data_IF_061097470874
#
_entry.id   IF_061097470874
#
_cell.length_a   1.000
_cell.length_b   1.000
_cell.length_c   1.000
_cell.angle_alpha   90.00
_cell.angle_beta   90.00
_cell.angle_gamma   90.00
#
_symmetry.space_group_name_H-M   'P 1'
#
loop_
_entity.id
_entity.type
_entity.pdbx_description
1 polymer ?
#
# COMPACT_ATOMS: atom_id res chain seq x y z
N UNK A 1 12.96 34.67 -46.46
CA UNK A 1 14.26 35.67 -46.11
C UNK A 1 14.60 36.84 -46.21
N UNK A 2 14.01 37.79 -46.87
CA UNK A 2 14.24 39.21 -47.56
C UNK A 2 13.45 40.23 -46.63
N UNK A 3 12.30 39.64 -46.04
CA UNK A 3 11.25 40.85 -45.75
C UNK A 3 11.64 41.48 -44.33
N UNK A 4 12.34 40.82 -43.35
CA UNK A 4 12.61 41.21 -42.16
C UNK A 4 13.99 41.77 -42.33
N UNK A 5 14.25 43.15 -42.69
CA UNK A 5 16.12 43.57 -42.52
C UNK A 5 15.78 44.77 -42.68
N UNK A 6 16.30 45.45 -41.87
CA UNK A 6 16.57 46.60 -41.87
C UNK A 6 15.54 47.68 -41.18
N UNK A 7 14.38 47.07 -40.18
CA UNK A 7 13.46 47.21 -38.84
C UNK A 7 14.01 48.23 -38.16
N UNK A 8 13.08 49.00 -37.62
CA UNK A 8 13.42 50.21 -36.61
C UNK A 8 13.14 49.22 -35.43
N UNK A 9 13.51 48.90 -34.11
CA UNK A 9 12.89 48.77 -32.88
C UNK A 9 12.39 49.88 -32.76
N UNK A 10 11.48 49.22 -32.06
CA UNK A 10 10.09 49.73 -31.31
C UNK A 10 9.88 49.41 -29.41
N UNK A 11 9.94 48.75 -29.13
CA UNK A 11 10.54 47.91 -27.91
C UNK A 11 10.34 46.65 -27.69
N UNK A 12 10.45 46.05 -26.69
CA UNK A 12 10.12 44.73 -26.18
C UNK A 12 9.59 44.79 -25.02
N UNK A 13 8.52 43.47 -24.91
CA UNK A 13 7.47 43.15 -23.48
C UNK A 13 8.19 41.74 -23.49
N UNK A 14 8.06 41.33 -21.78
CA UNK A 14 8.39 40.37 -21.19
C UNK A 14 6.71 39.48 -21.03
N UNK A 15 6.86 38.40 -20.95
CA UNK A 15 5.69 37.87 -20.77
C UNK A 15 6.56 36.28 -19.81
N UNK A 16 5.38 36.03 -18.74
CA UNK A 16 5.95 34.77 -17.83
C UNK A 16 4.89 33.90 -17.67
N UNK A 17 4.90 32.80 -18.19
CA UNK A 17 3.60 31.61 -17.79
C UNK A 17 3.71 31.23 -16.01
N UNK A 18 3.07 31.70 -15.35
CA UNK A 18 3.43 32.00 -13.84
C UNK A 18 2.87 30.36 -13.56
N UNK A 19 3.65 29.70 -12.56
CA UNK A 19 3.70 28.39 -11.90
C UNK A 19 2.46 28.81 -10.82
N UNK A 20 1.84 27.41 -11.07
CA UNK A 20 0.90 27.47 -9.81
C UNK A 20 1.18 27.15 -8.85
N UNK A 21 0.40 27.53 -7.64
CA UNK A 21 0.80 27.86 -6.41
C UNK A 21 1.32 26.63 -5.19
N UNK A 22 0.29 25.52 -5.89
CA UNK A 22 0.71 23.83 -5.28
C UNK A 22 1.61 23.37 -5.84
N UNK A 23 2.33 23.76 -6.62
CA UNK A 23 3.29 22.75 -7.23
C UNK A 23 4.45 22.96 -6.51
N UNK A 24 5.19 23.89 -5.84
CA UNK A 24 6.22 23.95 -4.95
C UNK A 24 6.33 22.79 -4.01
N UNK A 25 4.89 23.05 -2.76
CA UNK A 25 4.70 22.42 -2.00
C UNK A 25 4.35 20.28 -2.56
N UNK A 26 4.09 20.26 -3.64
CA UNK A 26 4.01 19.07 -3.89
C UNK A 26 5.30 18.44 -4.24
N UNK A 27 6.42 19.49 -4.91
CA UNK A 27 7.80 18.48 -5.16
C UNK A 27 8.62 18.75 -4.12
N UNK A 28 7.99 19.27 -2.92
CA UNK A 28 8.89 19.56 -1.58
C UNK A 28 8.35 17.77 -0.92
N UNK A 29 6.86 18.14 -0.85
CA UNK A 29 6.10 16.56 -0.53
C UNK A 29 6.83 15.14 -1.47
N UNK A 30 7.05 15.20 -2.80
CA UNK A 30 8.22 14.25 -3.19
C UNK A 30 9.27 14.20 -2.85
N UNK A 31 10.02 15.23 -2.68
CA UNK A 31 11.19 15.22 -1.78
C UNK A 31 11.53 14.84 -0.69
N UNK A 32 10.50 14.77 -0.07
CA UNK A 32 10.61 14.07 1.48
C UNK A 32 10.00 12.71 1.28
N UNK A 33 9.32 12.23 0.30
CA UNK A 33 9.10 10.42 0.19
C UNK A 33 9.85 10.32 -0.86
N UNK A 34 11.17 10.88 -1.00
CA UNK A 34 12.32 10.11 -2.08
C UNK A 34 12.37 10.14 -2.91
N UNK A 35 11.02 10.86 -3.91
CA UNK A 35 10.49 10.78 -4.92
C UNK A 35 10.98 12.19 -5.95
N UNK A 36 11.99 11.45 -6.87
CA UNK A 36 12.89 12.71 -7.73
C UNK A 36 11.78 13.25 -8.57
N UNK A 37 11.46 14.68 -8.79
CA UNK A 37 10.41 14.99 -9.72
C UNK A 37 11.64 15.65 -10.73
N UNK A 38 11.56 15.82 -12.08
CA UNK A 38 12.29 15.66 -12.94
C UNK A 38 11.25 16.72 -14.28
N UNK A 39 11.84 17.57 -14.55
CA UNK A 39 11.00 18.49 -15.83
C UNK A 39 11.48 18.23 -16.64
N UNK A 40 10.38 18.16 -17.99
CA UNK A 40 10.82 18.63 -19.52
C UNK A 40 10.04 19.19 -20.22
N UNK A 41 10.54 20.32 -20.62
CA UNK A 41 10.07 21.45 -21.06
C UNK A 41 10.41 21.84 -22.73
N UNK A 42 9.57 22.21 -23.75
CA UNK A 42 9.77 22.97 -24.68
C UNK A 42 10.23 24.32 -25.01
N UNK A 43 10.60 24.67 -23.83
CA UNK A 43 11.60 26.41 -23.63
C UNK A 43 12.94 26.07 -23.99
N UNK A 44 13.04 27.13 -24.34
CA UNK A 44 14.48 27.37 -23.80
C UNK A 44 14.94 27.06 -22.20
N UNK A 45 16.69 27.15 -22.07
CA UNK A 45 17.02 26.78 -21.15
C UNK A 45 17.50 27.05 -19.96
N UNK A 46 17.59 28.67 -20.17
CA UNK A 46 17.64 29.63 -19.16
C UNK A 46 15.88 29.90 -18.38
N UNK A 47 15.24 29.57 -19.33
CA UNK A 47 13.84 29.82 -18.86
C UNK A 47 13.67 28.65 -17.77
N UNK A 48 13.61 27.41 -18.50
CA UNK A 48 13.49 26.02 -17.55
C UNK A 48 14.80 26.39 -16.75
N UNK A 49 15.80 26.71 -16.42
CA UNK A 49 16.58 26.54 -15.33
C UNK A 49 16.14 27.65 -14.22
N UNK A 50 15.73 28.66 -14.44
CA UNK A 50 14.98 30.05 -13.78
C UNK A 50 13.83 29.50 -13.24
N UNK A 51 12.76 29.06 -13.67
CA UNK A 51 11.77 28.00 -12.92
C UNK A 51 12.00 26.87 -12.23
N UNK A 52 12.69 26.01 -12.31
CA UNK A 52 13.74 24.61 -11.92
C UNK A 52 14.01 25.12 -10.29
N UNK A 53 14.70 26.78 -10.46
CA UNK A 53 15.24 27.20 -9.25
C UNK A 53 14.08 27.42 -8.15
N UNK A 54 13.34 28.35 -8.94
CA UNK A 54 12.18 28.55 -8.27
C UNK A 54 11.06 27.90 -7.57
N UNK A 55 10.92 26.65 -7.87
CA UNK A 55 10.60 24.95 -7.71
C UNK A 55 11.54 24.41 -6.85
N UNK A 56 12.57 25.08 -6.54
CA UNK A 56 13.68 24.21 -5.77
C UNK A 56 14.20 23.01 -6.63
N UNK A 57 13.54 22.85 -7.74
CA UNK A 57 14.26 21.47 -8.00
C UNK A 57 15.46 21.06 -8.31
N UNK A 58 16.36 22.59 -8.83
CA UNK A 58 17.51 22.58 -9.01
C UNK A 58 18.44 23.28 -8.15
N UNK A 59 19.60 22.93 -7.53
CA UNK A 59 20.84 24.09 -7.19
C UNK A 59 21.58 25.05 -8.01
N UNK A 60 22.03 24.22 -8.96
CA UNK A 60 22.90 24.35 -10.15
C UNK A 60 22.60 24.41 -11.57
N UNK A 61 22.66 25.70 -12.78
CA UNK A 61 22.40 25.01 -13.75
C UNK A 61 22.87 23.80 -14.55
N UNK A 62 23.95 23.34 -14.26
CA UNK A 62 24.93 22.49 -14.27
C UNK A 62 24.09 20.56 -14.74
N UNK A 63 22.77 21.28 -13.66
CA UNK A 63 21.69 19.88 -13.13
C UNK A 63 20.89 19.85 -14.53
N UNK A 64 20.54 20.84 -15.48
CA UNK A 64 19.68 20.67 -16.78
C UNK A 64 20.62 20.54 -17.92
N UNK A 65 19.90 20.13 -18.94
CA UNK A 65 20.73 19.41 -20.06
C UNK A 65 19.29 20.04 -21.75
N UNK A 66 19.68 20.37 -22.77
CA UNK A 66 18.98 20.07 -23.61
C UNK A 66 19.09 19.01 -24.73
N UNK A 67 17.99 19.13 -25.37
CA UNK A 67 17.77 18.46 -26.76
C UNK A 67 18.65 17.69 -27.58
N UNK A 68 19.58 18.71 -27.80
CA UNK A 68 21.05 18.86 -28.56
C UNK A 68 21.74 18.05 -27.86
N UNK A 69 22.10 18.45 -26.58
CA UNK A 69 23.42 17.60 -25.73
C UNK A 69 22.73 15.80 -25.47
N UNK A 70 21.47 15.89 -25.51
CA UNK A 70 20.57 14.13 -25.65
C UNK A 70 21.22 13.54 -26.90
N UNK A 71 20.93 14.46 -28.13
CA UNK A 71 21.07 13.81 -29.29
C UNK A 71 22.80 13.38 -29.36
N UNK A 72 23.33 13.77 -28.70
CA UNK A 72 24.87 13.84 -29.08
C UNK A 72 25.59 12.74 -28.30
N UNK A 73 24.73 12.38 -27.08
CA UNK A 73 25.13 11.44 -26.45
C UNK A 73 24.43 10.21 -26.54
N UNK A 74 25.36 8.50 -26.45
CA UNK A 74 25.04 7.34 -26.67
C UNK A 74 24.05 7.17 -25.37
N UNK A 75 22.96 6.39 -25.91
CA UNK A 75 22.49 5.26 -24.32
C UNK A 75 22.74 4.90 -23.17
N UNK A 76 24.03 4.67 -23.26
CA UNK A 76 25.04 4.33 -22.32
C UNK A 76 25.22 5.25 -22.03
N UNK A 77 25.97 6.82 -21.98
CA UNK A 77 26.84 7.63 -21.85
C UNK A 77 24.93 8.17 -21.01
N UNK A 78 23.97 8.44 -21.74
CA UNK A 78 22.87 9.21 -21.02
C UNK A 78 22.70 8.17 -19.34
N UNK A 79 22.44 6.57 -19.50
CA UNK A 79 22.24 5.93 -18.70
C UNK A 79 22.78 6.02 -17.76
N UNK A 80 24.40 6.75 -17.57
CA UNK A 80 25.04 6.89 -16.40
C UNK A 80 24.82 8.27 -15.84
N UNK A 81 24.66 9.28 -16.74
CA UNK A 81 24.61 11.05 -16.73
C UNK A 81 23.04 11.03 -16.25
N UNK A 82 21.92 10.46 -16.42
CA UNK A 82 20.87 10.62 -16.34
C UNK A 82 20.33 11.21 -14.83
N UNK A 83 21.52 10.67 -14.12
CA UNK A 83 21.11 11.11 -11.95
C UNK A 83 21.70 12.44 -11.41
N UNK A 84 22.41 13.01 -12.65
CA UNK A 84 22.91 14.21 -12.76
C UNK A 84 21.88 15.25 -13.31
N UNK A 85 21.11 15.42 -13.52
CA UNK A 85 20.26 16.03 -14.45
C UNK A 85 18.66 16.00 -13.77
N UNK A 86 18.34 17.08 -13.96
CA UNK A 86 16.46 17.45 -13.25
C UNK A 86 15.89 17.54 -14.12
N UNK A 87 16.34 19.20 -15.06
CA UNK A 87 15.90 19.16 -16.12
C UNK A 87 16.20 19.23 -17.74
N UNK A 88 15.06 18.95 -18.73
CA UNK A 88 15.73 18.88 -20.04
C UNK A 88 14.87 19.21 -20.68
N UNK A 89 15.47 20.80 -21.60
CA UNK A 89 15.07 21.69 -21.79
C UNK A 89 14.93 21.24 -23.68
N UNK A 90 14.40 21.79 -24.41
CA UNK A 90 14.16 21.92 -25.95
C UNK A 90 14.13 20.41 -26.39
N UNK A 91 13.20 19.26 -25.85
CA UNK A 91 13.36 18.41 -25.60
C UNK A 91 12.27 17.80 -26.86
N UNK A 92 12.92 16.49 -27.50
CA UNK A 92 11.92 16.14 -28.70
C UNK A 92 11.10 15.08 -28.15
N UNK A 93 10.27 14.27 -29.17
CA UNK A 93 9.48 13.21 -28.83
C UNK A 93 10.27 12.06 -28.11
N UNK A 94 11.53 11.41 -28.91
CA UNK A 94 12.49 10.63 -29.39
C UNK A 94 12.90 10.52 -27.99
N UNK A 95 13.87 12.11 -27.07
CA UNK A 95 13.91 12.50 -26.34
C UNK A 95 13.29 11.77 -25.35
N UNK A 96 12.30 12.10 -24.73
CA UNK A 96 11.28 11.88 -23.38
C UNK A 96 11.16 10.09 -23.34
N UNK A 97 11.19 8.96 -24.69
CA UNK A 97 11.18 8.02 -24.53
C UNK A 97 12.71 7.50 -24.05
N UNK A 98 14.07 8.27 -24.57
CA UNK A 98 15.14 7.85 -24.27
C UNK A 98 15.87 8.09 -22.21
N UNK A 99 14.61 9.02 -22.36
CA UNK A 99 15.19 9.98 -20.54
C UNK A 99 14.15 8.65 -19.97
N UNK A 100 12.79 7.98 -20.11
CA UNK A 100 12.04 7.19 -19.08
C UNK A 100 12.90 5.85 -19.15
N UNK A 101 13.28 5.05 -20.26
CA UNK A 101 14.13 4.08 -20.43
C UNK A 101 15.61 4.38 -19.63
N UNK A 102 16.44 5.26 -19.77
CA UNK A 102 17.70 5.04 -18.85
C UNK A 102 17.37 5.15 -17.74
N UNK A 103 16.35 5.90 -17.13
CA UNK A 103 15.99 5.53 -15.56
C UNK A 103 15.51 4.60 -15.10
N UNK A 104 14.59 3.74 -16.02
CA UNK A 104 14.23 2.32 -16.04
C UNK A 104 14.94 1.59 -15.95
N UNK A 105 16.04 1.51 -16.91
CA UNK A 105 17.14 0.71 -16.92
C UNK A 105 18.12 0.55 -15.52
N UNK A 106 18.45 1.73 -14.79
CA UNK A 106 18.32 1.60 -13.34
C UNK A 106 17.66 1.17 -12.13
N UNK A 107 16.63 0.70 -12.42
CA UNK A 107 15.81 -0.20 -11.70
C UNK A 107 14.55 1.03 -11.24
N UNK A 108 14.46 2.05 -11.56
CA UNK A 108 14.01 3.18 -11.01
C UNK A 108 12.84 2.49 -11.66
N UNK A 109 10.95 3.47 -10.78
CA UNK A 109 10.14 3.17 -11.44
C UNK A 109 9.23 4.41 -12.32
N UNK A 110 9.47 5.05 -13.15
CA UNK A 110 9.00 5.87 -13.99
C UNK A 110 7.51 6.22 -14.13
N UNK A 111 7.27 7.10 -13.43
CA UNK A 111 6.16 7.96 -14.07
C UNK A 111 6.21 9.21 -15.03
N UNK A 112 5.50 8.76 -16.14
CA UNK A 112 5.61 10.17 -17.36
C UNK A 112 4.26 10.71 -17.75
N UNK A 113 4.61 11.91 -17.35
CA UNK A 113 2.85 12.61 -17.75
C UNK A 113 3.15 13.81 -19.11
N UNK A 114 1.93 13.08 -20.06
CA UNK A 114 1.78 13.91 -21.47
C UNK A 114 0.20 14.21 -21.79
N UNK A 115 0.04 15.18 -22.64
CA UNK A 115 -1.11 16.00 -22.99
C UNK A 115 -1.24 15.83 -24.80
N UNK A 116 0.24 15.57 -25.33
CA UNK A 116 0.14 15.51 -26.87
C UNK A 116 0.33 13.79 -27.55
N UNK A 117 -0.29 13.64 -28.87
CA UNK A 117 0.06 12.14 -29.62
C UNK A 117 1.65 12.27 -29.39
N UNK A 118 2.46 13.44 -29.61
CA UNK A 118 3.82 13.25 -29.05
C UNK A 118 4.07 12.45 -28.18
N UNK A 119 3.51 12.55 -26.71
CA UNK A 119 4.14 11.94 -25.45
C UNK A 119 3.67 10.44 -25.73
N UNK A 120 2.66 10.36 -26.35
CA UNK A 120 1.98 8.75 -26.32
C UNK A 120 3.37 7.39 -26.25
N UNK A 121 4.47 7.62 -27.01
CA UNK A 121 5.33 6.63 -27.02
C UNK A 121 6.01 6.62 -25.49
N UNK A 122 6.51 7.60 -25.09
CA UNK A 122 6.81 8.06 -23.47
C UNK A 122 5.84 7.25 -22.78
N UNK A 123 4.89 7.98 -22.46
CA UNK A 123 3.54 7.40 -21.72
C UNK A 123 3.94 5.83 -21.98
N UNK A 124 3.39 5.37 -22.90
CA UNK A 124 3.63 4.34 -23.02
C UNK A 124 5.08 3.11 -22.48
N UNK A 125 6.10 3.71 -22.64
CA UNK A 125 7.00 3.13 -22.35
C UNK A 125 7.33 3.97 -20.24
N UNK A 126 6.65 4.55 -20.00
CA UNK A 126 6.80 4.61 -18.44
C UNK A 126 6.40 3.24 -17.55
N UNK A 127 6.19 3.19 -16.42
CA UNK A 127 6.02 2.13 -15.42
C UNK A 127 4.60 2.90 -15.85
N UNK A 128 4.03 4.24 -15.20
CA UNK A 128 2.93 4.67 -15.48
C UNK A 128 2.76 5.82 -16.01
N UNK A 129 2.32 5.43 -17.09
CA UNK A 129 1.74 7.04 -17.96
C UNK A 129 0.64 7.83 -17.55
N UNK A 130 0.57 8.98 -17.29
CA UNK A 130 -0.22 10.11 -16.76
C UNK A 130 -0.77 10.97 -18.11
N UNK A 131 -1.69 11.06 -18.51
CA UNK A 131 -2.33 11.62 -18.89
C UNK A 131 -3.28 12.77 -19.04
N UNK A 132 -3.40 14.17 -19.51
CA UNK A 132 -4.15 15.45 -19.25
C UNK A 132 -5.09 15.05 -19.49
N UNK A 133 -6.44 15.38 -18.77
CA UNK A 133 -7.85 14.85 -18.68
C UNK A 133 -8.53 16.16 -19.55
N UNK A 134 -8.03 17.65 -18.94
CA UNK A 134 -8.33 18.98 -19.61
C UNK A 134 -7.66 19.29 -21.08
N UNK A 135 -6.50 19.50 -21.24
CA UNK A 135 -5.90 20.04 -22.14
C UNK A 135 -5.21 18.64 -23.36
N UNK A 136 -4.94 17.57 -22.69
CA UNK A 136 -5.16 15.99 -23.43
C UNK A 136 -5.92 15.43 -24.19
N UNK A 137 -5.03 15.25 -25.46
CA UNK A 137 -5.47 14.77 -26.37
C UNK A 137 -6.33 13.54 -26.16
N UNK A 138 -7.30 12.84 -26.94
CA UNK A 138 -8.29 11.43 -26.72
C UNK A 138 -6.93 10.60 -27.42
N UNK A 139 -5.60 10.64 -28.03
CA UNK A 139 -4.73 9.58 -28.09
C UNK A 139 -3.86 9.65 -26.53
N UNK A 140 -3.86 10.77 -25.99
CA UNK A 140 -2.99 10.81 -24.66
C UNK A 140 -3.47 9.79 -23.86
N UNK A 141 -4.75 9.97 -23.36
CA UNK A 141 -5.61 9.67 -22.68
C UNK A 141 -5.92 8.24 -22.91
N UNK A 142 -5.85 7.64 -23.91
CA UNK A 142 -6.37 6.32 -23.99
C UNK A 142 -4.91 5.35 -24.12
N UNK A 143 -3.85 6.02 -23.90
CA UNK A 143 -2.28 5.64 -24.05
C UNK A 143 -1.95 5.50 -22.51
N UNK A 144 -2.32 6.27 -21.33
CA UNK A 144 -2.13 6.52 -19.58
C UNK A 144 -2.24 5.76 -19.21
N UNK A 145 -2.53 4.95 -18.24
CA UNK A 145 -2.94 4.24 -17.16
C UNK A 145 -3.35 5.02 -16.15
N UNK A 146 -3.59 5.94 -16.49
CA UNK A 146 -3.98 7.52 -15.12
C UNK A 146 -4.31 8.47 -15.93
N UNK A 147 -5.47 9.52 -15.98
CA UNK A 147 -5.97 10.92 -16.18
C UNK A 147 -6.05 11.39 -15.44
N UNK A 148 -5.69 12.48 -15.40
CA UNK A 148 -5.71 13.63 -14.23
C UNK A 148 -7.11 14.78 -14.58
N UNK A 149 -7.88 14.00 -14.43
CA UNK A 149 -9.57 15.18 -13.98
C UNK A 149 -9.18 16.43 -14.70
N UNK A 150 -7.83 17.32 -13.85
CA UNK A 150 -7.64 18.74 -13.12
C UNK A 150 -6.38 19.15 -14.04
N UNK A 151 -6.34 18.95 -14.67
CA UNK A 151 -4.56 19.00 -15.40
C UNK A 151 -3.30 19.63 -14.00
N UNK A 152 -3.72 18.54 -12.71
CA UNK A 152 -2.65 19.27 -11.92
C UNK A 152 -1.47 18.36 -11.36
N UNK A 153 -0.32 18.57 -11.12
CA UNK A 153 0.60 18.08 -10.79
C UNK A 153 0.25 17.70 -9.38
N UNK A 154 -0.31 18.56 -8.69
CA UNK A 154 -0.34 17.75 -7.15
C UNK A 154 -1.42 16.08 -7.04
N UNK A 155 -2.16 16.48 -8.06
CA UNK A 155 -3.06 15.31 -8.06
C UNK A 155 -2.48 13.94 -8.40
N UNK A 156 -1.17 14.01 -8.69
CA UNK A 156 0.04 12.81 -8.99
C UNK A 156 0.66 12.51 -7.90
N UNK A 157 0.85 13.65 -7.30
CA UNK A 157 1.33 13.42 -5.30
C UNK A 157 0.59 12.78 -4.48
N UNK A 158 -1.02 12.66 -4.36
CA UNK A 158 -1.99 12.46 -3.73
C UNK A 158 -1.94 10.93 -4.11
N UNK A 159 -2.02 10.77 -5.79
CA UNK A 159 -2.40 9.23 -5.97
C UNK A 159 -1.14 8.76 -5.49
N UNK A 160 -0.20 9.20 -5.65
CA UNK A 160 0.85 7.96 -4.94
C UNK A 160 0.65 7.93 -3.39
N UNK A 161 0.38 9.07 -2.86
CA UNK A 161 -0.02 8.83 -0.93
C UNK A 161 -0.88 7.55 -1.05
N UNK A 162 -1.68 7.76 -1.75
CA UNK A 162 -2.96 6.36 -1.75
C UNK A 162 -2.27 5.50 -2.42
N UNK A 163 -1.55 5.67 -3.37
CA UNK A 163 -1.43 3.78 -3.82
C UNK A 163 -0.23 3.58 -2.87
N UNK A 164 0.66 3.91 -1.67
CA UNK A 164 1.11 4.00 -0.62
C UNK A 164 0.33 3.03 -0.11
N UNK A 165 -0.77 3.76 0.26
CA UNK A 165 -2.12 3.37 1.49
C UNK A 165 -2.26 2.29 1.23
N UNK A 166 -2.87 2.39 -0.35
CA UNK A 166 -3.82 0.32 -0.69
C UNK A 166 -2.20 0.17 0.04
N UNK A 167 -1.17 -0.01 -0.73
CA UNK A 167 -0.12 -1.03 -0.49
C UNK A 167 -0.13 -1.78 0.67
N UNK A 168 0.03 -0.47 1.85
CA UNK A 168 0.15 -0.88 2.93
C UNK A 168 -0.93 -1.38 3.85
N UNK A 169 -1.73 -1.36 3.04
CA UNK A 169 -3.51 -2.01 3.64
C UNK A 169 -3.10 -3.64 2.83
N UNK A 170 -2.60 -3.68 2.08
CA UNK A 170 -3.03 -5.41 1.45
C UNK A 170 -2.34 -6.04 1.85
N UNK A 171 -0.67 -5.61 2.52
CA UNK A 171 0.49 -6.19 3.30
C UNK A 171 -0.20 -6.64 4.80
N UNK A 172 -1.19 -5.40 4.94
CA UNK A 172 -1.91 -6.02 6.68
C UNK A 172 -2.56 -7.56 6.26
N UNK A 173 -3.65 -7.26 5.34
CA UNK A 173 -4.68 -8.16 4.79
C UNK A 173 -4.18 -9.34 5.29
N UNK A 174 -2.87 -9.62 3.57
CA UNK A 174 -2.16 -10.87 3.40
C UNK A 174 -1.54 -11.01 4.70
N UNK A 175 -1.33 -10.37 5.89
CA UNK A 175 -0.44 -11.11 6.92
C UNK A 175 -1.27 -11.13 7.71
N UNK A 176 -2.25 -10.96 7.96
CA UNK A 176 -3.69 -11.17 8.93
C UNK A 176 -4.16 -12.88 8.34
N UNK A 177 -4.55 -12.78 6.75
CA UNK A 177 -4.75 -14.45 6.58
C UNK A 177 -3.98 -15.22 6.40
N UNK A 178 -2.96 -14.28 6.32
CA UNK A 178 -2.08 -15.66 6.14
C UNK A 178 -1.80 -16.66 7.76
N UNK A 179 -1.46 -15.80 8.38
CA UNK A 179 -1.21 -16.04 10.10
C UNK A 179 -2.04 -16.91 10.78
N UNK A 180 -3.75 -16.16 9.95
CA UNK A 180 -5.02 -17.28 10.41
C UNK A 180 -5.06 -18.66 9.82
N UNK A 181 -5.20 -18.93 8.52
CA UNK A 181 -4.25 -20.12 7.57
C UNK A 181 -3.89 -21.01 8.12
N UNK A 182 -2.45 -19.88 8.91
CA UNK A 182 -0.93 -21.27 9.46
C UNK A 182 -1.48 -21.40 10.69
N UNK A 183 -2.55 -20.81 11.76
CA UNK A 183 -3.52 -21.51 13.10
C UNK A 183 -3.73 -22.34 12.95
N UNK A 184 -4.64 -22.74 11.67
CA UNK A 184 -5.93 -23.71 11.48
C UNK A 184 -5.18 -25.15 11.07
N UNK A 185 -4.11 -24.63 10.47
CA UNK A 185 -3.10 -25.86 9.66
C UNK A 185 -2.10 -26.28 10.79
N UNK A 186 -1.51 -25.39 11.73
CA UNK A 186 -0.89 -25.81 13.29
C UNK A 186 -1.78 -26.47 14.16
N UNK A 187 -2.98 -25.89 14.30
CA UNK A 187 -4.28 -26.43 14.91
C UNK A 187 -4.12 -28.12 14.70
N UNK A 188 -4.97 -28.40 13.29
CA UNK A 188 -5.53 -29.51 12.78
C UNK A 188 -4.13 -30.48 12.73
N UNK A 189 -2.93 -29.84 12.53
CA UNK A 189 -1.79 -30.82 12.56
C UNK A 189 -1.35 -31.71 14.12
N UNK A 190 -1.65 -30.75 15.14
CA UNK A 190 -1.69 -31.28 16.30
C UNK A 190 -2.48 -31.90 16.54
N UNK A 191 -3.92 -31.61 16.61
CA UNK A 191 -4.64 -32.51 17.09
C UNK A 191 -4.92 -33.77 16.10
N UNK A 192 -4.38 -33.94 14.77
CA UNK A 192 -4.28 -35.02 14.08
C UNK A 192 -3.29 -35.63 14.87
N UNK A 193 -1.51 -35.08 14.99
CA UNK A 193 -0.99 -36.05 15.83
C UNK A 193 -1.48 -36.42 17.30
N UNK A 194 -1.93 -36.11 18.11
CA UNK A 194 -2.76 -36.21 19.31
C UNK A 194 -3.88 -37.45 19.37
N UNK A 195 -4.60 -37.58 17.90
CA UNK A 195 -5.30 -38.20 17.45
C UNK A 195 -6.86 -38.07 18.35
N UNK A 196 -7.45 -36.97 18.24
CA UNK A 196 -8.77 -36.46 17.98
C UNK A 196 -8.98 -35.27 17.09
N UNK A 197 -10.10 -35.14 16.75
CA UNK A 197 -10.69 -34.51 15.95
C UNK A 197 -11.27 -32.68 16.50
N UNK A 198 -10.14 -31.86 15.82
CA UNK A 198 -10.73 -30.43 16.53
C UNK A 198 -11.79 -29.85 15.81
N UNK A 199 -11.42 -30.17 14.14
CA UNK A 199 -12.96 -28.98 13.46
C UNK A 199 -13.64 -30.42 12.29
N UNK A 200 -14.52 -29.44 11.93
CA UNK A 200 -15.01 -30.21 10.61
C UNK A 200 -14.97 -29.29 9.73
N UNK A 201 -14.93 -29.82 8.62
CA UNK A 201 -14.31 -28.94 7.18
C UNK A 201 -15.68 -27.55 7.49
N UNK A 202 -16.84 -27.65 7.34
CA UNK A 202 -18.13 -27.15 7.72
C UNK A 202 -17.34 -25.36 8.48
N UNK A 203 -16.75 -26.00 9.76
CA UNK A 203 -16.07 -24.73 10.45
C UNK A 203 -15.15 -23.89 9.88
N UNK A 204 -14.28 -24.33 9.17
CA UNK A 204 -12.78 -24.14 8.36
C UNK A 204 -13.54 -22.62 7.39
N UNK A 205 -14.76 -23.55 6.41
CA UNK A 205 -15.16 -23.02 5.82
C UNK A 205 -15.41 -21.74 6.46
N UNK A 206 -16.46 -21.94 7.37
CA UNK A 206 -16.86 -20.85 7.83
C UNK A 206 -15.92 -19.54 8.36
N UNK A 207 -15.42 -19.52 8.72
CA UNK A 207 -14.19 -19.13 9.58
C UNK A 207 -13.33 -18.43 8.29
N UNK A 208 -12.72 -19.00 7.13
CA UNK A 208 -12.22 -18.31 5.69
C UNK A 208 -13.35 -17.67 5.40
N UNK A 209 -14.32 -18.05 5.25
CA UNK A 209 -15.11 -17.37 3.87
C UNK A 209 -16.09 -15.75 4.80
N UNK A 210 -16.29 -16.22 5.89
CA UNK A 210 -17.36 -15.28 6.76
C UNK A 210 -16.38 -14.29 7.85
N UNK A 211 -15.77 -15.35 8.59
CA UNK A 211 -15.05 -14.54 9.96
C UNK A 211 -13.93 -13.63 9.55
N UNK A 212 -13.12 -13.89 8.62
CA UNK A 212 -12.01 -13.42 7.89
C UNK A 212 -12.17 -12.65 7.35
N UNK A 213 -12.62 -12.87 6.27
CA UNK A 213 -12.56 -12.02 4.97
C UNK A 213 -13.80 -10.77 5.20
N UNK A 214 -14.45 -10.39 6.43
CA UNK A 214 -14.73 -9.16 6.51
C UNK A 214 -14.05 -8.41 7.30
N UNK A 215 -13.71 -8.74 8.20
CA UNK A 215 -12.25 -7.73 8.61
C UNK A 215 -11.16 -8.09 7.82
N UNK A 216 -10.57 -8.67 6.82
CA UNK A 216 -9.59 -8.92 5.70
C UNK A 216 -10.05 -7.51 4.95
N UNK A 217 -11.53 -7.23 3.66
CA UNK A 217 -11.71 -6.44 3.41
C UNK A 217 -11.94 -4.80 4.38
N UNK A 218 -12.46 -5.29 5.10
CA UNK A 218 -12.32 -3.66 6.34
C UNK A 218 -10.83 -3.22 6.72
N UNK A 219 -10.05 -3.92 6.44
CA UNK A 219 -8.18 -3.86 6.51
C UNK A 219 -7.45 -2.90 5.50
N UNK A 220 -8.67 -3.47 4.56
CA UNK A 220 -8.35 -2.84 2.79
C UNK A 220 -9.10 -1.10 2.92
N UNK A 221 -9.33 -1.05 4.15
CA UNK A 221 -10.29 0.43 3.97
C UNK A 221 -9.52 1.33 5.29
N UNK A 222 -8.46 0.78 6.09
CA UNK A 222 -7.56 1.41 6.61
C UNK A 222 -7.41 2.82 6.21
N UNK A 223 -6.92 4.24 7.07
CA UNK A 223 -6.69 5.37 6.31
C UNK A 223 -5.13 5.13 6.33
N UNK A 224 -4.47 6.10 5.78
CA UNK A 224 -3.11 6.23 5.40
C UNK A 224 -1.81 6.52 6.87
N UNK A 225 -0.82 5.98 7.74
CA UNK A 225 -0.27 6.31 8.46
C UNK A 225 0.02 7.70 7.89
N UNK A 226 0.60 8.87 9.51
CA UNK A 226 1.14 9.59 9.11
C UNK A 226 2.63 9.80 8.46
N UNK A 227 3.31 8.89 8.78
CA UNK A 227 4.37 8.67 8.31
C UNK A 227 4.84 7.70 6.90
N UNK A 228 3.18 7.95 6.03
CA UNK A 228 3.81 7.37 4.84
C UNK A 228 4.12 7.96 3.10
N UNK A 229 4.51 9.54 3.48
CA UNK A 229 4.79 10.30 3.06
C UNK A 229 6.57 10.41 2.77
N UNK A 230 6.95 10.23 4.16
CA UNK A 230 8.17 10.49 5.03
C UNK A 230 9.30 9.21 4.58
N UNK A 231 8.90 8.15 4.32
CA UNK A 231 9.25 6.82 3.86
C UNK A 231 9.75 6.70 2.36
N UNK A 232 10.94 6.24 1.99
CA UNK A 232 11.96 6.00 0.83
C UNK A 232 11.00 5.14 -0.25
N UNK A 233 10.64 5.55 -1.74
CA UNK A 233 9.80 3.87 -2.24
C UNK A 233 10.67 3.14 -2.05
N UNK A 234 9.32 1.85 -2.00
CA UNK A 234 10.06 0.28 -1.91
C UNK A 234 10.48 -0.02 -2.73
N UNK A 235 11.71 -1.16 -2.90
CA UNK A 235 12.77 -2.14 -3.56
C UNK A 235 11.32 -2.55 -4.28
N UNK A 236 11.74 -2.45 -5.84
CA UNK A 236 10.92 -3.83 -6.78
C UNK A 236 10.90 -5.40 -6.34
N UNK A 237 12.61 -5.49 -6.09
CA UNK A 237 12.86 -6.75 -5.79
C UNK A 237 12.19 -7.18 -4.26
N UNK A 238 11.63 -6.40 -3.31
CA UNK A 238 11.72 -7.02 -2.18
C UNK A 238 9.97 -7.89 -2.52
N UNK A 239 10.04 -8.97 -2.08
CA UNK A 239 8.89 -10.08 -2.01
C UNK A 239 8.02 -9.78 -0.39
N UNK A 240 6.78 -10.06 -0.60
CA UNK A 240 5.64 -9.62 0.21
C UNK A 240 5.53 -10.36 1.40
N UNK A 241 6.61 -11.05 1.63
CA UNK A 241 7.29 -11.77 3.03
C UNK A 241 8.65 -10.70 4.12
N UNK A 242 8.97 -9.62 2.65
CA UNK A 242 9.87 -8.65 3.61
C UNK A 242 9.87 -8.00 4.67
N UNK A 243 10.49 -7.56 5.16
CA UNK A 243 10.52 -6.60 6.40
C UNK A 243 9.80 -6.85 7.98
N UNK A 244 10.29 -8.17 7.93
CA UNK A 244 9.54 -9.08 9.05
C UNK A 244 8.06 -9.89 8.96
N UNK A 245 7.41 -9.32 7.98
CA UNK A 245 6.39 -9.89 7.40
C UNK A 245 5.38 -11.50 7.90
N UNK A 246 7.14 -11.91 7.07
CA UNK A 246 6.97 -13.64 7.49
C UNK A 246 7.62 -14.30 8.98
N UNK A 247 7.97 -13.62 9.88
CA UNK A 247 7.85 -13.83 11.17
C UNK A 247 6.65 -13.36 11.70
N UNK A 248 6.10 -12.01 11.44
CA UNK A 248 5.20 -12.04 11.66
C UNK A 248 4.03 -13.41 11.75
N UNK A 249 3.37 -13.69 10.21
CA UNK A 249 2.59 -14.63 10.19
C UNK A 249 2.73 -16.10 10.82
N UNK A 250 4.63 -16.40 11.14
CA UNK A 250 4.45 -17.77 12.20
C UNK A 250 3.88 -17.51 13.39
N UNK A 251 4.68 -16.04 13.90
CA UNK A 251 4.55 -16.12 15.39
C UNK A 251 2.82 -15.84 15.85
N UNK A 252 2.35 -15.41 14.96
CA UNK A 252 0.86 -15.06 14.88
C UNK A 252 0.04 -16.28 14.89
N UNK A 253 0.25 -16.63 14.01
CA UNK A 253 -0.41 -18.40 13.58
C UNK A 253 -0.06 -18.92 14.68
N UNK A 254 1.11 -19.46 15.13
CA UNK A 254 1.48 -20.80 15.99
C UNK A 254 1.01 -19.90 17.64
N UNK A 255 0.74 -18.90 18.05
CA UNK A 255 -0.10 -18.44 19.47
C UNK A 255 -1.72 -18.66 18.81
N UNK A 256 -2.31 -17.97 18.17
CA UNK A 256 -3.49 -18.22 17.70
C UNK A 256 -3.95 -19.81 17.78
N UNK A 257 -3.36 -20.80 17.27
CA UNK A 257 -3.46 -22.25 17.32
C UNK A 257 -3.18 -22.74 18.80
N UNK A 258 -2.00 -21.74 19.24
CA UNK A 258 -1.88 -22.58 20.90
C UNK A 258 -3.19 -21.66 21.66
N UNK A 259 -3.60 -20.75 21.48
CA UNK A 259 -5.08 -21.04 22.47
C UNK A 259 -6.32 -21.15 21.88
N UNK A 260 -6.46 -21.45 20.22
CA UNK A 260 -7.89 -22.61 20.03
C UNK A 260 -7.40 -23.82 20.89
N UNK A 261 -6.08 -24.58 20.20
CA UNK A 261 -6.07 -25.76 21.53
C UNK A 261 -6.28 -26.05 22.74
N UNK A 262 -5.94 -24.93 23.70
CA UNK A 262 -6.18 -24.55 25.10
C UNK A 262 -7.62 -24.41 25.39
N UNK A 263 -8.04 -23.22 24.43
CA UNK A 263 -9.55 -23.45 24.38
C UNK A 263 -10.18 -25.32 24.42
N UNK A 264 -9.65 -25.69 23.37
CA UNK A 264 -10.25 -27.40 23.10
C UNK A 264 -9.90 -28.00 24.52
N UNK A 265 -9.05 -28.24 24.98
CA UNK A 265 -8.49 -29.05 26.32
C UNK A 265 -9.45 -28.39 27.17
N UNK A 266 -9.62 -27.66 27.22
CA UNK A 266 -10.53 -26.77 28.37
C UNK A 266 -12.30 -27.28 28.16
N UNK A 267 -12.53 -27.35 27.18
CA UNK A 267 -13.86 -27.91 26.75
C UNK A 267 -13.95 -29.27 27.02
N UNK A 268 -12.85 -30.00 25.96
CA UNK A 268 -13.10 -31.10 26.22
C UNK A 268 -13.07 -32.16 27.58
N UNK A 269 -13.01 -31.20 29.33
CA UNK A 269 -12.86 -31.39 30.26
C UNK A 269 -14.27 -32.08 30.75
N UNK A 270 -15.20 -31.58 29.64
CA UNK A 270 -17.48 -31.72 29.84
C UNK A 270 -17.44 -32.64 28.69
N UNK A 271 -17.07 -32.46 27.27
CA UNK A 271 -17.30 -32.95 26.17
C UNK A 271 -16.41 -33.09 24.92
N UNK A 272 -16.33 -33.77 24.09
CA UNK A 272 -15.42 -33.75 23.11
C UNK A 272 -15.98 -32.38 21.98
N UNK A 273 -17.42 -32.26 22.05
CA UNK A 273 -18.35 -31.47 21.43
C UNK A 273 -17.99 -30.00 21.94
N UNK A 274 -18.06 -30.18 23.35
CA UNK A 274 -18.23 -28.71 23.81
C UNK A 274 -16.67 -28.23 23.80
N UNK A 275 -15.47 -29.47 23.66
CA UNK A 275 -14.47 -28.81 23.04
C UNK A 275 -14.28 -28.36 21.53
N UNK A 276 -14.74 -28.66 20.76
CA UNK A 276 -14.66 -28.53 19.15
C UNK A 276 -15.81 -26.89 19.31
N UNK A 277 -16.98 -27.11 20.04
CA UNK A 277 -17.24 -25.52 20.10
C UNK A 277 -16.58 -24.58 20.69
N UNK A 278 -15.90 -24.55 21.92
CA UNK A 278 -14.95 -23.77 22.23
C UNK A 278 -13.94 -23.47 21.97
N UNK A 279 -13.29 -24.41 20.82
CA UNK A 279 -12.53 -24.20 20.11
C UNK A 279 -12.56 -23.28 18.24
N UNK A 280 -13.56 -23.63 18.29
CA UNK A 280 -14.29 -22.78 17.44
C UNK A 280 -14.64 -21.51 17.58
N UNK A 281 -14.99 -21.26 18.43
CA UNK A 281 -15.77 -20.22 19.00
C UNK A 281 -14.28 -19.33 18.64
N UNK A 282 -13.34 -19.30 20.19
CA UNK A 282 -12.13 -18.99 20.26
C UNK A 282 -11.29 -18.64 18.92
N UNK A 283 -10.86 -19.35 17.97
CA UNK A 283 -10.20 -19.41 16.99
C UNK A 283 -11.16 -18.12 15.99
N UNK A 284 -12.14 -17.97 15.43
CA UNK A 284 -13.32 -17.12 15.01
C UNK A 284 -12.74 -15.91 15.53
N UNK A 285 -13.31 -15.67 17.02
CA UNK A 285 -12.90 -14.53 17.88
C UNK A 285 -11.36 -14.09 18.18
N UNK A 286 -10.34 -14.43 17.96
CA UNK A 286 -9.16 -14.56 18.11
C UNK A 286 -8.74 -14.15 16.84
N UNK A 287 -9.08 -14.59 15.54
CA UNK A 287 -8.88 -13.38 14.21
C UNK A 287 -9.80 -12.39 14.15
N UNK A 288 -10.87 -12.18 14.87
CA UNK A 288 -11.73 -10.96 14.42
C UNK A 288 -10.76 -9.68 15.89
N UNK A 289 -10.46 -10.13 16.85
CA UNK A 289 -9.39 -9.52 17.43
C UNK A 289 -8.34 -9.24 17.39
N UNK A 290 -7.66 -9.82 16.35
CA UNK A 290 -6.19 -10.38 15.77
C UNK A 290 -6.42 -9.11 14.68
N UNK A 291 -7.64 -9.00 14.00
CA UNK A 291 -7.88 -7.80 13.10
C UNK A 291 -7.24 -6.20 13.48
N UNK A 292 -7.92 -6.40 14.61
CA UNK A 292 -7.08 -4.86 15.47
C UNK A 292 -5.84 -5.04 16.11
N UNK A 293 -5.06 -5.55 16.03
CA UNK A 293 -3.53 -5.64 16.09
C UNK A 293 -3.23 -5.21 15.01
N UNK A 294 -3.49 -5.96 13.52
CA UNK A 294 -3.60 -5.77 12.17
C UNK A 294 -3.49 -4.68 11.62
N UNK A 295 -4.42 -3.24 12.45
CA UNK A 295 -4.60 -2.34 11.64
C UNK A 295 -3.27 -1.11 11.80
N UNK A 296 -2.26 -1.89 12.21
CA UNK A 296 -1.10 -1.15 12.08
C UNK A 296 0.03 -2.23 12.44
N UNK A 297 1.13 -2.53 11.52
CA UNK A 297 1.97 -3.82 11.81
C UNK A 297 3.22 -3.34 12.70
N UNK A 298 3.79 -2.08 13.09
CA UNK A 298 4.37 -1.25 14.18
C UNK A 298 3.97 -0.69 14.85
N UNK A 299 2.56 -0.15 14.66
CA UNK A 299 2.91 0.89 15.80
C UNK A 299 1.68 -0.08 16.76
N UNK A 300 1.46 0.62 18.10
CA UNK A 300 0.24 0.29 18.74
C UNK A 300 -0.93 0.55 18.51
N UNK A 301 -2.01 -0.15 18.86
CA UNK A 301 -3.39 0.44 18.87
C UNK A 301 -3.45 1.33 19.50
N UNK A 302 -3.29 0.98 20.67
CA UNK A 302 -3.34 2.56 21.94
C UNK A 302 -3.02 3.83 21.43
N UNK A 303 -1.95 3.90 20.48
CA UNK A 303 -1.23 5.28 19.52
C UNK A 303 -1.91 5.35 18.29
N UNK A 304 -2.67 4.94 17.63
CA UNK A 304 -3.60 5.26 16.77
C UNK A 304 -4.18 5.98 16.79
N UNK A 305 -4.53 7.44 16.21
CA UNK A 305 -5.21 8.73 16.00
C UNK A 305 -7.23 7.95 15.36
N UNK A 306 -7.05 7.02 14.37
CA UNK A 306 -7.83 6.93 13.86
C UNK A 306 -8.65 5.58 13.98
N UNK A 307 -9.77 5.44 13.89
CA UNK A 307 -10.90 4.64 14.14
C UNK A 307 -11.52 4.06 12.54
N UNK A 308 -11.09 2.74 12.49
CA UNK A 308 -11.56 2.26 11.19
C UNK A 308 -13.07 1.76 11.36
N UNK A 309 -13.97 2.27 11.00
CA UNK A 309 -15.23 2.07 11.36
C UNK A 309 -15.84 0.75 10.66
N UNK A 310 -14.90 0.58 9.18
CA UNK A 310 -15.46 -0.44 8.55
C UNK A 310 -15.11 -1.49 9.42
N UNK A 311 -13.60 -1.97 9.72
CA UNK A 311 -13.44 -3.16 10.60
C UNK A 311 -13.92 -3.63 12.03
N UNK A 312 -14.70 -2.20 12.97
CA UNK A 312 -15.55 -2.33 14.13
C UNK A 312 -16.84 -2.77 13.54
N UNK A 313 -17.41 -2.84 12.54
CA UNK A 313 -18.80 -3.21 11.69
C UNK A 313 -18.70 -4.43 11.94
N UNK A 314 -17.56 -4.78 11.01
CA UNK A 314 -17.42 -6.48 10.45
C UNK A 314 -16.97 -6.97 11.49
N UNK A 315 -16.04 -6.86 12.43
CA UNK A 315 -16.10 -6.95 14.07
C UNK A 315 -17.50 -7.76 14.46
N UNK A 316 -19.07 -7.05 14.43
CA UNK A 316 -19.73 -6.68 15.39
C UNK A 316 -20.76 -7.61 14.32
N UNK A 317 -20.16 -7.58 12.91
CA UNK A 317 -21.16 -8.49 11.75
C UNK A 317 -20.78 -9.91 12.21
N UNK A 318 -19.00 -9.91 12.08
CA UNK A 318 -18.66 -11.35 12.71
C UNK A 318 -19.38 -12.15 13.76
N UNK A 319 -19.38 -11.74 14.55
CA UNK A 319 -19.30 -12.02 15.99
C UNK A 319 -21.19 -12.10 15.60
N UNK A 320 -21.83 -11.30 15.74
CA UNK A 320 -23.41 -11.76 15.37
C UNK A 320 -24.03 -12.72 14.74
N UNK A 321 -23.14 -12.78 13.22
CA UNK A 321 -23.33 -14.32 12.63
C UNK A 321 -22.27 -15.71 13.26
N UNK A 322 -21.92 -15.42 14.12
CA UNK A 322 -21.19 -16.74 15.03
C UNK A 322 -21.81 -16.84 16.10
N UNK A 323 -22.59 -16.03 16.84
CA UNK A 323 -23.18 -16.52 18.07
C UNK A 323 -24.80 -17.74 17.49
N UNK A 324 -25.67 -17.29 16.50
CA UNK A 324 -26.10 -18.10 16.33
C UNK A 324 -25.78 -19.36 15.94
N UNK A 325 -25.04 -19.74 15.45
CA UNK A 325 -24.04 -21.12 14.81
C UNK A 325 -24.30 -21.97 15.60
N UNK A 326 -24.54 -21.39 17.33
CA UNK A 326 -24.08 -22.36 18.71
C UNK A 326 -25.21 -22.40 18.93
N UNK A 327 -26.04 -21.25 18.81
CA UNK A 327 -27.41 -21.27 19.92
C UNK A 327 -28.64 -21.64 19.18
N UNK A 328 -28.79 -21.51 17.90
CA UNK A 328 -29.89 -21.61 17.00
C UNK A 328 -29.67 -23.53 16.56
N UNK A 329 -30.76 -24.44 17.20
CA UNK A 329 -30.70 -25.72 17.05
C UNK A 329 -30.62 -25.94 15.65
N UNK A 330 -31.05 -25.80 14.53
CA UNK A 330 -31.02 -26.39 13.27
C UNK A 330 -29.78 -25.56 12.55
N UNK A 331 -28.72 -24.97 13.01
CA UNK A 331 -27.74 -23.91 12.84
C UNK A 331 -26.96 -24.68 13.42
N UNK A 332 -26.70 -25.25 14.90
CA UNK A 332 -25.91 -25.76 15.68
C UNK A 332 -25.71 -27.28 15.30
N UNK A 333 -27.06 -27.97 15.06
CA UNK A 333 -26.78 -29.11 14.05
C UNK A 333 -26.26 -29.24 12.82
N UNK A 334 -26.53 -28.86 11.64
CA UNK A 334 -25.73 -28.85 10.63
C UNK A 334 -24.21 -28.31 10.57
N UNK A 335 -24.07 -27.37 11.50
CA UNK A 335 -22.54 -27.20 12.31
C UNK A 335 -21.67 -27.98 13.19
N UNK A 336 -22.65 -28.98 13.85
CA UNK A 336 -22.10 -30.15 14.98
C UNK A 336 -21.74 -29.67 15.60
N UNK A 337 -21.93 -28.64 16.02
CA UNK A 337 -22.17 -27.32 17.65
C UNK A 337 -22.37 -27.78 18.52
N UNK A 338 -22.21 -27.27 19.52
CA UNK A 338 -23.31 -27.93 21.29
C UNK A 338 -23.18 -26.37 21.96
N UNK A 339 -24.35 -25.80 22.26
CA UNK A 339 -24.69 -24.96 23.30
C UNK A 339 -23.30 -24.93 24.58
N UNK A 340 -23.00 -23.82 24.60
CA UNK A 340 -22.37 -23.68 25.46
C UNK A 340 -22.83 -23.18 26.73
N UNK A 341 -22.16 -23.81 27.96
CA UNK A 341 -22.53 -23.07 29.57
C UNK A 341 -21.91 -21.07 29.49
N UNK A 342 -22.47 -20.29 30.42
CA UNK A 342 -21.93 -19.09 30.28
C UNK A 342 -20.42 -19.26 30.69
N UNK A 343 -20.11 -19.94 31.66
CA UNK A 343 -18.68 -20.55 31.89
C UNK A 343 -17.74 -20.57 30.67
N UNK A 344 -18.03 -21.62 30.04
CA UNK A 344 -17.12 -21.90 28.67
C UNK A 344 -17.33 -20.82 27.64
N UNK A 345 -18.43 -20.05 27.60
CA UNK A 345 -18.59 -19.02 26.79
C UNK A 345 -17.23 -18.29 26.77
N UNK A 346 -17.39 -17.47 28.34
CA UNK A 346 -16.47 -16.45 28.97
C UNK A 346 -15.40 -16.66 28.83
N UNK A 347 -15.07 -18.15 28.91
CA UNK A 347 -13.00 -18.61 28.86
C UNK A 347 -13.27 -18.79 27.11
N UNK A 348 -13.88 -19.13 26.48
CA UNK A 348 -13.54 -18.95 24.92
C UNK A 348 -13.16 -17.58 24.77
N UNK A 349 -14.04 -16.67 25.00
CA UNK A 349 -14.04 -15.21 24.72
C UNK A 349 -12.42 -14.28 25.52
N UNK A 350 -12.14 -14.63 26.84
CA UNK A 350 -10.95 -14.73 27.71
C UNK A 350 -9.88 -15.25 26.99
N UNK A 351 -9.86 -16.19 26.52
CA UNK A 351 -8.95 -16.75 25.66
C UNK A 351 -8.51 -16.03 24.29
N UNK A 352 -10.02 -15.78 23.66
CA UNK A 352 -9.30 -14.99 22.41
C UNK A 352 -9.16 -13.27 22.59
N UNK A 353 -9.48 -12.78 23.52
CA UNK A 353 -9.09 -11.17 23.65
C UNK A 353 -7.51 -11.15 23.73
N UNK A 354 -6.92 -12.23 24.36
CA UNK A 354 -5.56 -12.32 25.17
C UNK A 354 -4.81 -12.43 23.89
N UNK A 355 -4.57 -12.19 22.63
CA UNK A 355 -4.21 -11.98 21.50
C UNK A 355 -3.81 -10.42 21.51
N UNK A 356 -4.56 -9.55 21.55
CA UNK A 356 -4.34 -8.38 21.93
C UNK A 356 -3.28 -7.63 22.55
N UNK A 357 -3.25 -8.21 24.08
CA UNK A 357 -2.19 -7.64 24.78
C UNK A 357 -0.89 -8.44 24.43
N UNK A 358 -0.91 -9.51 23.70
CA UNK A 358 0.44 -10.41 23.60
C UNK A 358 0.85 -10.12 22.55
N UNK A 359 0.19 -9.36 21.17
CA UNK A 359 0.77 -8.52 20.10
C UNK A 359 1.41 -7.69 19.69
N UNK A 360 0.55 -6.45 20.84
CA UNK A 360 0.75 -5.24 21.87
C UNK A 360 2.22 -5.49 22.30
N UNK A 361 2.40 -6.61 23.63
CA UNK A 361 3.72 -6.77 23.96
C UNK A 361 5.06 -6.85 22.85
N UNK A 362 5.00 -7.86 22.01
CA UNK A 362 5.82 -8.02 20.81
C UNK A 362 6.02 -7.11 20.00
N UNK A 363 5.48 -6.16 19.56
CA UNK A 363 5.20 -4.76 19.08
C UNK A 363 5.94 -3.74 20.25
N UNK A 364 6.17 -3.84 21.28
CA UNK A 364 6.68 -2.58 22.17
C UNK A 364 7.98 -3.21 21.96
N UNK A 365 8.31 -4.57 22.35
CA UNK A 365 9.99 -5.30 21.76
C UNK A 365 10.42 -5.02 20.67
N UNK A 366 9.92 -5.15 19.50
CA UNK A 366 10.46 -4.88 18.56
C UNK A 366 10.75 -3.45 18.14
N UNK A 367 9.73 -2.74 18.66
CA UNK A 367 9.82 -0.85 18.57
C UNK A 367 11.03 -0.49 19.49
N UNK A 368 11.01 -0.90 20.74
CA UNK A 368 12.55 -0.67 21.52
C UNK A 368 13.83 -1.27 20.48
N UNK A 369 13.52 -2.36 20.15
CA UNK A 369 14.89 -2.79 19.42
C UNK A 369 15.51 -2.00 18.02
N UNK A 370 14.47 -1.68 17.10
CA UNK A 370 14.72 -0.64 16.52
C UNK A 370 14.54 1.01 16.79
N UNK A 371 14.67 1.51 18.19
CA UNK A 371 14.83 2.83 18.29
C UNK A 371 16.54 2.74 18.90
N UNK A 372 16.89 2.00 19.19
CA UNK A 372 18.68 1.59 19.38
C UNK A 372 18.94 1.34 17.82
#
# INVERSE_FOLDING_TARGET
ERVEQDLIFVGLTGMIDPVRPEVKGAIEKCREAGIQPLMITGDHIDTAVAIAKELGMITEASQATTGVELSAMSDAELEKKVTEYSVYARVQPEHKVRIVNAWKKRGQIVAMTGDGVNDAPALKSADIGVGMGITGTDVSKNVSDMVLADDNFATIVYAVEEGRRIYDNILKAIQFLLSSNLSEVVALFVATLMNFRLFSPIHILWINLVTDSLPAIALGMEEAEDDIMKKAPRQTSEGVFANGLGLGVIYQGVIVAILTLTAYFVGNRVTHNTGMTMAFLTLSLCEIFHSLNMRSRTKSIFKLKTHNKYLFGAMILSFALTVPLIYVPSLSNLFKLTALSAGNFITAIGLAVTIIPIVEVVKAVDNSRRGR
#
